data_IF_136381922214
#
_entry.id   IF_136381922214
#
_cell.length_a   1.000
_cell.length_b   1.000
_cell.length_c   1.000
_cell.angle_alpha   90.00
_cell.angle_beta   90.00
_cell.angle_gamma   90.00
#
_symmetry.space_group_name_H-M   'P 1'
#
loop_
_entity.id
_entity.type
_entity.pdbx_description
1 polymer ?
#
# COMPACT_ATOMS: atom_id res chain seq x y z
N UNK A 1 19.34 0.81 -30.71
CA UNK A 1 18.17 1.77 -30.26
C UNK A 1 17.46 0.73 -29.37
N UNK A 2 16.93 1.80 -28.21
CA UNK A 2 15.94 1.11 -27.23
C UNK A 2 14.76 1.97 -26.97
N UNK A 3 13.45 1.90 -26.92
CA UNK A 3 12.25 2.35 -26.75
C UNK A 3 11.82 1.55 -25.33
N UNK A 4 11.49 2.36 -24.87
CA UNK A 4 10.50 1.96 -23.59
C UNK A 4 8.68 2.31 -24.42
N UNK A 5 8.26 0.96 -24.25
CA UNK A 5 6.78 0.72 -25.02
C UNK A 5 6.23 0.67 -23.45
N UNK A 6 4.88 2.05 -23.32
CA UNK A 6 4.18 2.23 -22.25
C UNK A 6 3.60 1.19 -22.00
N UNK A 7 2.92 1.32 -20.23
CA UNK A 7 2.90 -0.03 -19.55
C UNK A 7 2.14 0.33 -18.66
N UNK A 8 0.81 0.18 -18.10
CA UNK A 8 -0.32 0.42 -17.56
C UNK A 8 -0.01 -0.34 -15.59
N UNK A 9 1.05 -1.27 -15.62
CA UNK A 9 1.12 -1.81 -14.69
C UNK A 9 2.44 -1.63 -13.67
N UNK A 10 2.05 -0.90 -12.89
CA UNK A 10 3.68 -0.32 -11.92
C UNK A 10 4.62 -1.01 -11.67
N UNK A 11 4.65 -2.50 -11.89
CA UNK A 11 5.79 -3.49 -11.62
C UNK A 11 6.21 -4.01 -12.66
N UNK A 12 5.56 -3.84 -14.30
CA UNK A 12 6.17 -4.24 -15.27
C UNK A 12 6.80 -3.04 -16.08
N UNK A 13 8.05 -2.90 -16.64
CA UNK A 13 8.87 -2.27 -17.60
C UNK A 13 8.87 -3.09 -18.69
N UNK A 14 8.28 -2.30 -20.26
CA UNK A 14 8.50 -3.30 -21.68
C UNK A 14 9.64 -2.30 -22.56
N UNK A 15 10.45 -2.60 -23.24
CA UNK A 15 10.98 -2.34 -23.52
C UNK A 15 11.26 -3.01 -25.43
N UNK A 16 11.43 -2.19 -26.59
CA UNK A 16 11.94 -2.57 -27.68
C UNK A 16 13.07 -2.05 -28.26
N UNK A 17 13.64 -3.04 -28.77
CA UNK A 17 15.33 -3.00 -29.13
C UNK A 17 15.27 -3.72 -30.38
N UNK A 18 15.85 -2.47 -31.20
CA UNK A 18 16.20 -2.53 -33.16
C UNK A 18 17.75 -2.58 -33.15
N UNK A 19 18.26 -3.14 -34.00
CA UNK A 19 19.21 -2.62 -34.63
C UNK A 19 20.63 -3.24 -34.02
N UNK A 20 21.89 -2.34 -34.22
CA UNK A 20 22.94 -2.86 -33.40
C UNK A 20 23.02 -2.16 -31.82
N UNK A 21 23.06 -2.45 -30.97
CA UNK A 21 23.18 -2.12 -30.06
C UNK A 21 24.75 -1.64 -29.45
N UNK A 22 24.82 -0.06 -29.47
CA UNK A 22 25.99 0.41 -28.90
C UNK A 22 26.59 0.80 -27.49
N UNK A 23 27.60 1.17 -27.12
CA UNK A 23 27.85 1.79 -25.87
C UNK A 23 27.00 2.82 -25.12
N UNK A 24 26.72 4.18 -26.05
CA UNK A 24 25.84 4.93 -26.33
C UNK A 24 24.11 4.88 -26.24
N UNK A 25 23.55 3.64 -26.37
CA UNK A 25 22.19 3.07 -26.52
C UNK A 25 22.24 3.24 -24.90
N UNK A 26 23.09 1.98 -24.39
CA UNK A 26 23.36 1.35 -22.59
C UNK A 26 23.63 2.44 -22.05
N UNK A 27 24.41 3.79 -21.96
CA UNK A 27 24.73 4.95 -21.10
C UNK A 27 23.66 5.81 -21.15
N UNK A 28 22.83 5.80 -22.17
CA UNK A 28 21.10 6.51 -22.07
C UNK A 28 19.99 5.56 -21.35
N UNK A 29 20.03 4.43 -21.44
CA UNK A 29 19.16 4.03 -20.72
C UNK A 29 19.10 3.18 -19.16
N UNK A 30 20.39 3.15 -18.86
CA UNK A 30 20.72 3.09 -17.49
C UNK A 30 20.05 3.97 -16.17
N UNK A 31 20.53 4.74 -15.97
CA UNK A 31 19.92 5.87 -15.07
C UNK A 31 18.46 6.02 -14.86
N UNK A 32 17.90 5.55 -16.64
CA UNK A 32 16.04 5.56 -16.49
C UNK A 32 15.46 4.11 -15.86
N UNK A 33 16.44 2.55 -16.09
CA UNK A 33 16.10 1.73 -15.68
C UNK A 33 16.31 1.84 -13.64
N UNK A 34 17.51 2.35 -13.61
CA UNK A 34 17.77 2.63 -12.11
C UNK A 34 16.52 3.53 -11.42
N UNK A 35 16.47 4.53 -12.31
CA UNK A 35 15.07 5.14 -11.84
C UNK A 35 13.66 4.59 -11.42
N UNK A 36 13.59 3.64 -12.14
CA UNK A 36 12.39 2.85 -12.61
C UNK A 36 12.27 1.64 -11.13
N UNK A 37 13.62 1.49 -11.19
CA UNK A 37 13.74 0.06 -10.14
C UNK A 37 13.64 1.08 -8.30
N UNK A 38 14.16 2.35 -8.25
CA UNK A 38 14.32 3.08 -6.93
C UNK A 38 12.80 3.54 -6.61
N UNK A 39 11.86 3.32 -8.03
CA UNK A 39 10.50 3.99 -7.63
C UNK A 39 9.73 2.79 -7.28
N UNK A 40 9.70 2.11 -7.96
CA UNK A 40 8.93 0.54 -7.77
C UNK A 40 9.35 -0.45 -7.15
N UNK A 41 10.19 -0.73 -6.88
CA UNK A 41 10.92 -1.81 -6.54
C UNK A 41 11.72 -2.78 -7.57
N UNK A 42 10.87 -3.73 -7.26
CA UNK A 42 11.31 -5.20 -7.86
C UNK A 42 10.23 -5.32 -9.00
N UNK A 43 11.29 -5.21 -10.11
CA UNK A 43 10.78 -5.14 -11.67
C UNK A 43 10.62 -6.51 -12.21
N UNK A 44 9.87 -6.78 -12.95
CA UNK A 44 9.10 -7.51 -14.23
C UNK A 44 9.93 -6.96 -15.25
N UNK A 45 10.30 -7.30 -16.32
CA UNK A 45 10.91 -6.78 -17.33
C UNK A 45 10.76 -7.65 -18.77
N UNK A 46 9.79 -6.78 -19.84
CA UNK A 46 9.45 -7.33 -21.57
C UNK A 46 10.32 -6.65 -22.22
N UNK A 47 11.50 -7.44 -22.78
CA UNK A 47 12.24 -7.24 -23.99
C UNK A 47 11.89 -7.66 -25.35
N UNK A 48 11.42 -6.88 -25.91
CA UNK A 48 11.48 -7.04 -27.79
C UNK A 48 11.65 -7.36 -28.42
N UNK A 49 12.39 -8.01 -28.76
CA UNK A 49 14.03 -7.50 -30.05
C UNK A 49 13.13 -7.45 -31.68
N UNK A 50 13.43 -6.30 -32.38
CA UNK A 50 13.16 -6.48 -33.32
C UNK A 50 14.30 -5.73 -34.38
N UNK A 51 14.31 -6.55 -35.69
CA UNK A 51 15.34 -6.31 -36.69
C UNK A 51 16.78 -6.19 -35.99
N UNK A 52 17.20 -7.00 -34.50
CA UNK A 52 18.37 -7.06 -33.84
C UNK A 52 19.39 -7.34 -34.47
N UNK A 53 20.26 -6.76 -34.76
CA UNK A 53 21.22 -6.91 -35.25
C UNK A 53 22.69 -7.42 -34.20
N UNK A 54 22.67 -7.54 -33.25
CA UNK A 54 24.10 -7.74 -31.83
C UNK A 54 24.46 -6.59 -31.38
N UNK A 55 25.64 -6.44 -30.70
CA UNK A 55 25.96 -5.23 -30.00
C UNK A 55 27.44 -5.30 -30.15
N UNK A 56 27.82 -4.27 -30.03
CA UNK A 56 29.11 -4.01 -30.24
C UNK A 56 29.62 -2.97 -28.62
N UNK A 57 29.34 -4.52 -27.68
CA UNK A 57 29.53 -4.28 -26.26
C UNK A 57 30.66 -5.51 -25.12
N UNK A 58 31.89 -5.03 -25.46
CA UNK A 58 32.68 -5.60 -24.96
C UNK A 58 33.36 -4.90 -23.22
N UNK A 59 32.96 -3.65 -23.48
CA UNK A 59 33.47 -3.18 -22.40
C UNK A 59 32.31 -2.25 -21.62
N UNK A 60 31.23 -2.67 -22.29
CA UNK A 60 30.14 -2.41 -21.14
C UNK A 60 29.41 -2.81 -20.75
N UNK A 61 29.72 -4.57 -21.17
CA UNK A 61 29.34 -5.54 -20.05
C UNK A 61 29.72 -5.44 -18.81
N UNK A 62 30.97 -5.11 -18.72
CA UNK A 62 31.74 -5.16 -17.46
C UNK A 62 31.10 -3.87 -16.70
N UNK A 63 30.23 -2.84 -17.39
CA UNK A 63 30.05 -1.68 -16.03
C UNK A 63 28.35 -2.83 -16.14
N UNK A 64 27.68 -3.23 -17.19
CA UNK A 64 26.59 -3.84 -16.61
C UNK A 64 26.44 -4.91 -15.36
N UNK A 65 27.27 -5.09 -15.01
CA UNK A 65 28.02 -6.45 -13.46
C UNK A 65 27.99 -5.54 -12.58
N UNK A 66 28.25 -3.69 -13.02
CA UNK A 66 28.51 -3.20 -11.58
C UNK A 66 26.85 -2.80 -11.33
N UNK A 67 25.87 -3.09 -11.69
CA UNK A 67 24.63 -3.17 -10.88
C UNK A 67 24.31 -4.08 -9.91
N UNK A 68 25.55 -4.78 -9.75
CA UNK A 68 25.31 -5.67 -8.53
C UNK A 68 25.40 -4.90 -7.26
N UNK A 69 24.71 -3.68 -6.97
CA UNK A 69 24.32 -3.19 -5.66
C UNK A 69 22.65 -3.39 -5.42
N UNK A 70 22.00 -4.02 -6.62
CA UNK A 70 20.86 -4.28 -6.22
C UNK A 70 20.21 -5.80 -7.11
N UNK A 71 21.09 -7.10 -6.45
CA UNK A 71 20.88 -8.36 -7.12
C UNK A 71 18.97 -8.95 -7.17
N UNK A 72 18.29 -8.05 -6.41
CA UNK A 72 17.22 -8.43 -6.43
C UNK A 72 16.35 -7.79 -6.93
N UNK A 73 16.98 -6.82 -7.68
CA UNK A 73 15.86 -5.56 -8.61
C UNK A 73 15.23 -6.25 -9.58
N UNK A 74 15.16 -7.41 -10.03
CA UNK A 74 14.35 -8.50 -11.15
C UNK A 74 13.88 -9.40 -10.42
N UNK A 75 12.47 -9.40 -11.23
CA UNK A 75 11.96 -10.96 -10.34
C UNK A 75 11.86 -11.84 -11.86
N UNK A 76 11.60 -11.14 -13.04
CA UNK A 76 11.81 -11.51 -14.27
C UNK A 76 12.00 -11.18 -15.58
N UNK A 77 12.34 -11.41 -16.35
CA UNK A 77 12.54 -10.87 -17.28
C UNK A 77 12.39 -12.03 -19.11
N UNK A 78 11.22 -11.50 -19.82
CA UNK A 78 10.84 -11.88 -20.98
C UNK A 78 11.83 -11.48 -22.42
N UNK A 79 12.08 -12.47 -22.85
CA UNK A 79 12.68 -11.96 -23.94
C UNK A 79 11.84 -12.35 -24.64
N UNK A 80 11.16 -11.76 -25.92
CA UNK A 80 10.60 -11.83 -27.20
C UNK A 80 11.20 -11.66 -28.19
N UNK A 81 11.35 -12.35 -29.51
CA UNK A 81 12.29 -12.50 -30.94
C UNK A 81 12.00 -13.26 -31.72
N UNK A 82 12.82 -13.02 -32.61
CA UNK A 82 13.30 -14.54 -33.69
C UNK A 82 14.70 -15.19 -33.18
N UNK A 83 14.26 -16.36 -33.88
CA UNK A 83 15.23 -17.49 -33.93
C UNK A 83 16.67 -17.33 -33.72
N UNK A 84 17.44 -16.72 -33.22
CA UNK A 84 19.16 -17.07 -32.76
C UNK A 84 19.46 -16.69 -31.62
N UNK A 85 18.50 -16.09 -30.49
CA UNK A 85 19.02 -15.69 -29.46
C UNK A 85 19.23 -16.84 -28.32
N UNK A 86 19.15 -17.63 -28.63
CA UNK A 86 19.35 -19.02 -27.97
C UNK A 86 20.80 -18.69 -27.42
N UNK A 87 21.52 -18.46 -28.64
CA UNK A 87 23.37 -18.41 -28.14
C UNK A 87 23.62 -17.45 -27.13
N UNK A 88 22.78 -16.42 -26.77
CA UNK A 88 22.73 -15.29 -26.09
C UNK A 88 22.44 -15.29 -24.96
N UNK A 89 21.57 -16.19 -24.35
CA UNK A 89 20.21 -16.59 -23.25
C UNK A 89 22.17 -17.18 -22.29
N UNK A 90 22.40 -18.29 -23.13
CA UNK A 90 23.58 -18.50 -22.62
C UNK A 90 24.54 -17.54 -21.82
N UNK A 91 25.22 -16.27 -22.09
CA UNK A 91 26.09 -15.57 -21.33
C UNK A 91 25.11 -14.76 -20.73
N UNK A 92 23.82 -14.62 -20.64
CA UNK A 92 22.95 -13.79 -19.50
C UNK A 92 22.91 -14.56 -18.19
N UNK A 93 23.09 -15.66 -18.36
CA UNK A 93 22.23 -16.86 -17.51
C UNK A 93 23.44 -17.04 -16.99
N UNK A 94 24.50 -16.33 -16.89
CA UNK A 94 25.23 -16.28 -15.49
C UNK A 94 25.01 -15.54 -14.14
N UNK A 95 25.21 -16.46 -13.16
CA UNK A 95 24.16 -16.65 -11.91
C UNK A 95 24.14 -15.15 -10.84
N UNK A 96 24.23 -14.21 -12.11
CA UNK A 96 24.07 -13.05 -11.54
C UNK A 96 22.85 -11.99 -11.32
N UNK A 97 22.38 -12.15 -11.84
CA UNK A 97 20.85 -11.80 -12.02
C UNK A 97 19.81 -12.56 -11.38
N UNK A 98 19.25 -12.24 -10.41
CA UNK A 98 18.27 -12.98 -9.15
C UNK A 98 16.86 -13.08 -9.84
N UNK A 99 16.62 -13.17 -11.11
CA UNK A 99 16.06 -12.84 -11.79
C UNK A 99 15.60 -14.76 -12.62
N UNK A 100 14.22 -15.04 -12.71
CA UNK A 100 13.87 -16.12 -13.95
C UNK A 100 13.70 -15.41 -15.31
N UNK A 101 14.50 -15.71 -15.84
CA UNK A 101 14.88 -15.55 -17.51
C UNK A 101 14.57 -15.97 -18.51
N UNK A 102 13.33 -15.97 -19.24
CA UNK A 102 12.97 -16.89 -20.42
C UNK A 102 12.35 -16.37 -21.75
N UNK A 103 12.58 -16.79 -22.84
CA UNK A 103 12.69 -16.49 -24.11
C UNK A 103 11.22 -16.90 -24.77
N UNK A 104 10.69 -15.85 -25.65
CA UNK A 104 9.38 -16.20 -25.86
C UNK A 104 9.77 -16.45 -27.46
N UNK A 105 8.64 -17.19 -28.87
CA UNK A 105 9.10 -16.71 -30.22
C UNK A 105 8.33 -15.13 -30.59
N UNK A 106 8.16 -14.93 -31.28
CA UNK A 106 7.82 -13.27 -31.62
C UNK A 106 6.32 -13.70 -32.00
N UNK A 107 5.51 -14.64 -32.06
CA UNK A 107 4.04 -14.96 -31.62
C UNK A 107 3.54 -15.42 -30.95
N UNK A 108 4.39 -15.69 -29.61
CA UNK A 108 4.44 -15.38 -28.13
C UNK A 108 3.88 -14.50 -27.72
N UNK A 109 4.28 -13.32 -28.02
CA UNK A 109 4.11 -12.09 -26.98
C UNK A 109 3.13 -12.48 -26.08
N UNK A 110 1.84 -13.04 -26.41
CA UNK A 110 1.21 -12.45 -25.48
C UNK A 110 1.36 -13.53 -24.22
N UNK A 111 1.80 -14.75 -24.58
CA UNK A 111 2.30 -15.43 -23.67
C UNK A 111 3.71 -15.18 -22.83
N UNK A 112 4.38 -14.23 -23.02
CA UNK A 112 5.13 -13.83 -22.18
C UNK A 112 4.83 -12.65 -21.38
N UNK A 113 3.75 -12.16 -21.72
CA UNK A 113 2.97 -11.02 -20.74
C UNK A 113 2.63 -11.72 -19.66
N UNK A 114 1.69 -12.89 -20.21
CA UNK A 114 0.99 -13.55 -19.01
C UNK A 114 1.83 -14.19 -17.89
N UNK A 115 3.12 -14.41 -18.38
CA UNK A 115 4.15 -15.23 -17.55
C UNK A 115 4.99 -13.89 -16.76
N UNK A 116 4.87 -12.98 -17.31
CA UNK A 116 5.62 -12.14 -16.75
C UNK A 116 4.49 -11.58 -15.25
N UNK A 117 3.04 -11.73 -15.56
CA UNK A 117 1.86 -11.84 -14.94
C UNK A 117 1.58 -12.93 -13.45
N UNK A 118 2.09 -13.91 -14.26
CA UNK A 118 1.89 -15.43 -13.30
C UNK A 118 2.08 -14.99 -12.25
N UNK A 119 3.01 -15.23 -11.52
CA UNK A 119 3.60 -15.13 -10.48
C UNK A 119 2.30 -13.86 -8.96
N UNK A 120 2.27 -12.67 -9.98
CA UNK A 120 1.63 -11.66 -8.74
C UNK A 120 0.60 -12.08 -8.72
N UNK A 121 -0.28 -12.84 -9.87
CA UNK A 121 -1.41 -13.33 -9.94
C UNK A 121 -1.75 -14.38 -9.14
N UNK A 122 -0.75 -15.27 -9.23
CA UNK A 122 -0.90 -16.47 -8.17
C UNK A 122 -0.78 -15.93 -6.59
N UNK A 123 0.51 -15.12 -6.15
CA UNK A 123 0.34 -14.20 -4.91
C UNK A 123 -1.13 -13.75 -4.54
N UNK A 124 -2.03 -12.66 -5.56
CA UNK A 124 -3.08 -12.20 -5.63
C UNK A 124 -3.77 -13.27 -4.86
N UNK A 125 -4.17 -14.43 -5.71
CA UNK A 125 -4.77 -15.60 -5.69
C UNK A 125 -5.00 -16.39 -4.43
N UNK A 126 -3.26 -16.37 -3.97
CA UNK A 126 -2.84 -17.10 -3.17
C UNK A 126 -3.03 -16.52 -1.85
N UNK A 127 -3.19 -15.36 -1.42
CA UNK A 127 -4.22 -13.93 -0.41
C UNK A 127 -5.68 -15.20 -0.41
N UNK A 128 -5.07 -15.95 0.89
CA UNK A 128 -6.53 -16.33 1.59
C UNK A 128 -7.10 -14.96 1.54
N UNK A 129 -8.51 -14.71 1.79
CA UNK A 129 -9.69 -13.69 1.92
C UNK A 129 -9.35 -13.44 3.13
N UNK A 130 -8.88 -12.87 3.98
CA UNK A 130 -9.14 -12.20 5.26
C UNK A 130 -10.37 -13.02 6.10
N UNK A 131 -10.07 -13.93 6.74
CA UNK A 131 -11.46 -14.09 7.49
C UNK A 131 -12.33 -13.45 7.76
N UNK A 132 -13.79 -13.98 7.62
CA UNK A 132 -15.12 -13.03 7.83
C UNK A 132 -14.53 -12.05 8.72
N UNK A 133 -15.09 -11.07 8.77
CA UNK A 133 -15.23 -10.00 10.04
C UNK A 133 -16.67 -10.25 10.36
N UNK A 134 -16.44 -10.48 11.76
CA UNK A 134 -17.37 -10.61 13.18
C UNK A 134 -17.55 -9.00 13.76
N UNK A 135 -16.19 -8.71 14.30
CA UNK A 135 -16.15 -7.48 15.39
C UNK A 135 -15.29 -6.76 14.79
N UNK A 136 -15.67 -5.66 14.43
CA UNK A 136 -15.10 -3.84 13.72
C UNK A 136 -15.35 -3.37 14.59
N UNK A 137 -14.23 -2.88 14.99
CA UNK A 137 -14.29 -1.29 16.05
C UNK A 137 -13.74 -0.29 15.23
N UNK A 138 -14.50 0.91 15.21
CA UNK A 138 -14.44 2.20 14.67
C UNK A 138 -13.74 3.15 15.45
N UNK A 139 -12.52 3.94 15.07
CA UNK A 139 -12.27 5.03 15.59
C UNK A 139 -13.49 6.00 14.78
N UNK A 140 -13.74 6.69 15.47
CA UNK A 140 -14.72 7.31 14.76
C UNK A 140 -14.40 9.36 15.47
N UNK A 141 -14.73 9.86 14.21
CA UNK A 141 -15.02 11.91 15.31
C UNK A 141 -16.03 12.39 14.61
N UNK A 142 -16.48 12.96 15.03
CA UNK A 142 -18.29 13.70 14.94
C UNK A 142 -17.88 14.44 13.72
N UNK A 143 -17.13 14.47 12.61
CA UNK A 143 -16.81 15.75 11.57
C UNK A 143 -17.46 14.35 10.28
N UNK A 144 -17.67 15.33 9.44
CA UNK A 144 -17.91 14.93 8.01
C UNK A 144 -17.12 14.10 7.59
N UNK A 145 -15.82 13.84 7.97
CA UNK A 145 -14.63 13.52 7.22
C UNK A 145 -14.55 11.85 8.47
N UNK A 146 -14.89 12.19 9.34
CA UNK A 146 -15.47 11.12 10.24
C UNK A 146 -16.51 10.05 9.79
N UNK A 147 -17.50 10.83 9.52
CA UNK A 147 -18.38 10.16 8.62
C UNK A 147 -18.11 9.23 8.01
N UNK A 148 -16.96 9.40 7.09
CA UNK A 148 -17.14 8.87 5.85
C UNK A 148 -16.24 7.35 6.05
N UNK A 149 -15.28 7.58 7.76
CA UNK A 149 -14.63 6.29 8.30
C UNK A 149 -15.71 5.23 8.02
N UNK A 150 -17.06 5.74 9.27
CA UNK A 150 -18.13 4.99 9.53
C UNK A 150 -18.70 4.49 8.42
N UNK A 151 -19.24 4.77 7.53
CA UNK A 151 -19.52 4.37 5.88
C UNK A 151 -18.89 3.54 5.56
N UNK A 152 -17.49 3.32 5.47
CA UNK A 152 -16.70 2.88 4.52
C UNK A 152 -16.73 1.59 5.74
N UNK A 153 -16.66 1.55 6.74
CA UNK A 153 -17.02 0.14 8.16
C UNK A 153 -18.48 -0.44 7.76
N UNK A 154 -19.34 0.32 7.51
CA UNK A 154 -20.79 -0.09 7.26
C UNK A 154 -21.11 -1.00 6.00
N UNK A 155 -20.35 -0.38 4.93
CA UNK A 155 -19.75 -0.87 3.75
C UNK A 155 -19.29 -2.75 3.93
N UNK A 156 -18.14 -2.63 4.79
CA UNK A 156 -17.65 -3.75 4.71
C UNK A 156 -18.70 -4.78 5.66
N UNK A 157 -19.33 -4.14 6.58
CA UNK A 157 -19.95 -5.21 7.49
C UNK A 157 -20.99 -5.91 7.20
N UNK A 158 -21.80 -4.73 5.92
CA UNK A 158 -22.66 -5.78 4.85
C UNK A 158 -22.18 -6.80 3.92
N UNK A 159 -21.18 -6.76 3.79
CA UNK A 159 -20.60 -8.46 3.10
C UNK A 159 -20.97 -9.66 3.92
N UNK A 160 -20.74 -9.26 5.16
CA UNK A 160 -20.82 -10.45 6.22
C UNK A 160 -21.77 -10.72 6.97
N UNK A 161 -22.49 -11.10 6.99
CA UNK A 161 -23.83 -11.47 7.75
C UNK A 161 -23.77 -11.06 9.59
N UNK A 162 -22.61 -12.01 9.57
CA UNK A 162 -22.79 -11.97 11.24
C UNK A 162 -21.62 -10.43 11.96
N UNK A 163 -21.29 -9.96 10.93
CA UNK A 163 -20.24 -8.94 11.63
C UNK A 163 -21.16 -7.72 12.18
N UNK A 164 -20.77 -7.48 13.28
CA UNK A 164 -20.97 -6.00 14.26
C UNK A 164 -20.33 -4.99 13.81
N UNK A 165 -20.43 -3.61 14.24
CA UNK A 165 -19.65 -2.75 14.33
C UNK A 165 -19.89 -1.77 15.73
N UNK A 166 -18.68 -1.41 16.61
CA UNK A 166 -18.86 -0.66 17.92
C UNK A 166 -17.75 0.32 17.12
N UNK A 167 -18.12 1.48 17.70
CA UNK A 167 -17.62 2.72 17.21
C UNK A 167 -17.42 3.15 18.84
N UNK A 168 -15.95 3.37 18.25
CA UNK A 168 -15.58 4.13 19.56
C UNK A 168 -14.89 5.75 19.48
N UNK A 169 -15.49 6.19 20.17
CA UNK A 169 -14.60 8.09 20.36
C UNK A 169 -14.55 7.98 22.03
N UNK A 170 -13.04 8.11 21.50
CA UNK A 170 -12.35 9.14 23.00
C UNK A 170 -11.97 10.27 23.29
N UNK A 171 -12.73 11.08 24.22
CA UNK A 171 -12.11 11.82 24.56
C UNK A 171 -11.03 12.69 25.87
N UNK A 172 -10.12 13.50 25.04
CA UNK A 172 -8.77 13.80 25.68
C UNK A 172 -9.06 14.67 26.12
N UNK A 173 -8.96 15.17 27.51
CA UNK A 173 -9.10 16.28 28.45
C UNK A 173 -7.93 17.05 28.37
N UNK A 174 -8.16 18.27 28.30
CA UNK A 174 -6.80 19.22 28.56
C UNK A 174 -6.44 19.11 29.77
N UNK A 175 -5.16 18.45 30.17
CA UNK A 175 -4.76 18.93 31.64
C UNK A 175 -4.30 20.35 31.98
N UNK A 176 -4.37 21.16 32.84
CA UNK A 176 -4.15 22.02 33.52
C UNK A 176 -3.09 22.22 34.34
N UNK A 177 -1.94 23.51 34.44
CA UNK A 177 -1.47 23.45 35.65
C UNK A 177 -1.80 24.54 36.35
N UNK A 178 -2.57 24.25 37.79
CA UNK A 178 -2.58 25.09 38.79
C UNK A 178 -1.34 25.91 39.18
N UNK A 179 -1.43 27.31 39.89
CA UNK A 179 -0.50 28.16 40.47
C UNK A 179 0.18 27.00 41.19
N UNK A 180 -0.05 25.80 42.00
CA UNK A 180 0.98 25.38 42.86
C UNK A 180 1.44 23.98 41.65
N UNK A 181 1.39 24.15 40.85
CA UNK A 181 2.14 23.15 39.58
C UNK A 181 1.25 21.75 39.87
N UNK A 182 0.52 21.45 40.38
CA UNK A 182 -0.68 19.80 40.42
C UNK A 182 -1.63 19.60 39.06
N UNK A 183 -1.43 19.36 38.30
CA UNK A 183 -2.31 18.94 37.11
C UNK A 183 -3.45 18.79 37.60
N UNK A 184 -4.65 20.00 36.74
CA UNK A 184 -6.06 19.48 37.32
C UNK A 184 -6.38 19.29 35.98
N UNK A 185 -7.94 18.57 35.75
CA UNK A 185 -8.96 18.70 35.10
C UNK A 185 -10.33 18.93 35.54
N UNK A 186 -10.70 20.29 34.83
CA UNK A 186 -11.88 20.68 35.71
C UNK A 186 -13.49 19.38 34.89
N UNK A 187 -13.54 19.40 36.12
CA UNK A 187 -14.66 17.98 36.09
C UNK A 187 -16.19 19.02 35.34
N UNK A 188 -16.50 20.08 35.54
CA UNK A 188 -17.92 20.27 34.56
C UNK A 188 -17.19 20.19 32.88
N UNK A 189 -15.77 20.98 32.59
CA UNK A 189 -15.73 20.25 31.35
C UNK A 189 -15.43 19.20 30.71
N UNK A 190 -15.41 18.22 31.53
CA UNK A 190 -15.13 16.74 31.23
C UNK A 190 -16.52 15.95 31.24
N UNK A 191 -17.42 16.61 32.18
CA UNK A 191 -18.76 16.37 31.62
C UNK A 191 -19.41 16.47 30.79
N UNK A 192 -19.10 18.20 30.53
CA UNK A 192 -20.18 19.23 29.19
C UNK A 192 -19.31 18.40 27.30
N UNK A 193 -17.95 17.97 27.55
CA UNK A 193 -17.33 17.24 26.26
C UNK A 193 -18.02 16.18 26.31
N UNK A 194 -17.90 15.00 27.42
CA UNK A 194 -18.43 13.94 27.23
C UNK A 194 -20.41 13.85 26.84
N UNK A 195 -20.92 14.55 27.25
CA UNK A 195 -22.34 14.86 26.97
C UNK A 195 -22.68 15.13 25.57
N UNK A 196 -21.53 16.13 25.46
CA UNK A 196 -21.84 16.38 23.71
C UNK A 196 -21.31 15.67 23.05
N UNK A 197 -20.00 14.65 22.79
CA UNK A 197 -20.21 13.80 22.52
C UNK A 197 -21.29 12.42 22.30
N UNK A 198 -21.64 12.30 23.13
CA UNK A 198 -22.88 11.34 23.70
C UNK A 198 -23.96 11.81 22.94
N UNK A 199 -24.30 13.22 22.75
CA UNK A 199 -25.17 13.39 21.75
C UNK A 199 -25.27 12.99 20.30
N UNK A 200 -23.86 13.62 19.99
CA UNK A 200 -23.22 13.37 18.91
C UNK A 200 -23.20 11.68 18.25
N UNK A 201 -22.94 11.05 18.59
CA UNK A 201 -23.04 9.77 19.01
C UNK A 201 -24.48 8.76 18.67
N UNK A 202 -25.23 9.34 20.07
CA UNK A 202 -26.74 8.99 19.63
C UNK A 202 -27.66 9.15 18.50
N UNK A 203 -27.15 10.27 17.64
CA UNK A 203 -27.57 11.03 16.45
C UNK A 203 -27.17 10.37 15.74
N UNK A 204 -25.66 9.56 15.50
CA UNK A 204 -25.33 9.02 14.37
C UNK A 204 -25.91 7.40 14.48
N UNK A 205 -25.88 7.18 15.50
CA UNK A 205 -26.47 5.90 15.87
C UNK A 205 -27.75 5.79 15.58
N UNK A 206 -28.73 6.56 15.35
CA UNK A 206 -30.32 6.47 14.76
C UNK A 206 -30.21 6.67 13.65
N UNK A 207 -29.38 7.57 12.72
CA UNK A 207 -28.95 7.88 11.42
C UNK A 207 -28.92 6.79 10.81
N UNK A 208 -28.02 5.50 11.52
CA UNK A 208 -27.39 4.38 10.54
C UNK A 208 -28.67 3.33 11.01
N UNK A 209 -29.68 3.35 11.78
CA UNK A 209 -30.54 2.48 12.27
C UNK A 209 -30.66 1.01 11.85
N UNK A 210 -29.42 0.57 12.49
CA UNK A 210 -28.78 -0.91 12.58
C UNK A 210 -28.65 -1.40 13.84
N UNK A 211 -29.00 -2.26 14.23
CA UNK A 211 -29.21 -2.77 15.60
C UNK A 211 -27.76 -3.68 15.82
N UNK A 212 -26.78 -3.82 14.67
CA UNK A 212 -25.65 -4.54 14.53
C UNK A 212 -24.29 -3.65 14.96
N UNK A 213 -24.66 -2.34 14.99
CA UNK A 213 -23.85 -1.02 15.13
C UNK A 213 -24.22 -0.28 16.90
N UNK A 214 -23.16 -0.29 17.10
CA UNK A 214 -22.85 0.10 18.65
C UNK A 214 -22.03 0.89 19.03
N UNK A 215 -22.08 1.58 20.10
CA UNK A 215 -20.71 2.66 20.33
C UNK A 215 -21.01 2.96 21.65
N UNK A 216 -19.76 3.80 21.84
CA UNK A 216 -19.54 4.01 23.63
C UNK A 216 -18.49 5.55 23.21
N UNK A 217 -18.50 6.29 24.19
CA UNK A 217 -18.14 7.73 24.70
C UNK A 217 -16.87 7.00 25.53
N UNK A 218 -15.38 7.08 25.36
CA UNK A 218 -14.42 6.59 26.73
C UNK A 218 -13.40 7.80 27.09
N UNK A 219 -13.40 8.20 27.69
CA UNK A 219 -12.07 9.15 28.44
C UNK A 219 -10.73 8.52 28.27
N UNK A 220 -10.04 9.11 27.63
CA UNK A 220 -8.57 9.27 27.53
C UNK A 220 -8.07 9.05 26.12
N UNK A 221 -6.26 8.96 26.33
CA UNK A 221 -5.75 9.22 25.05
C UNK A 221 -6.40 8.27 24.02
N UNK A 222 -6.53 8.88 22.50
CA UNK A 222 -7.09 8.13 21.37
C UNK A 222 -6.44 6.51 21.37
N UNK A 223 -5.03 6.54 21.67
CA UNK A 223 -4.40 5.39 20.93
C UNK A 223 -4.66 4.02 21.89
N UNK A 224 -4.40 4.83 23.47
CA UNK A 224 -5.13 3.79 24.44
C UNK A 224 -6.27 3.02 24.91
N UNK A 225 -7.27 3.75 24.36
CA UNK A 225 -8.38 3.82 24.24
C UNK A 225 -9.21 2.98 22.81
N UNK A 226 -8.31 2.57 21.98
CA UNK A 226 -8.59 2.21 20.40
C UNK A 226 -8.30 0.91 20.85
N UNK A 227 -6.81 0.87 21.13
CA UNK A 227 -6.19 -0.36 21.57
C UNK A 227 -6.71 -1.34 22.63
N UNK A 228 -7.36 -1.03 23.57
CA UNK A 228 -7.34 -1.58 24.80
C UNK A 228 -9.30 -2.00 24.43
N UNK A 229 -9.75 -1.26 23.78
CA UNK A 229 -11.49 -1.71 23.59
C UNK A 229 -10.76 -2.61 22.02
N UNK A 230 -10.15 -2.78 21.40
CA UNK A 230 -9.94 -3.36 20.16
C UNK A 230 -10.02 -4.87 21.03
N UNK A 231 -8.97 -5.09 22.14
CA UNK A 231 -8.86 -6.73 22.49
C UNK A 231 -9.37 -6.84 23.95
N UNK A 232 -10.36 -5.61 24.49
CA UNK A 232 -11.71 -6.60 24.87
C UNK A 232 -12.78 -6.71 24.09
N UNK A 233 -13.01 -6.01 23.25
CA UNK A 233 -14.09 -6.54 22.04
C UNK A 233 -13.29 -7.69 21.15
N UNK A 234 -12.59 -8.13 21.38
CA UNK A 234 -11.76 -8.93 19.96
C UNK A 234 -12.43 -8.76 18.92
N UNK A 235 -12.25 -7.34 18.50
CA UNK A 235 -12.07 -6.85 17.10
C UNK A 235 -11.08 -7.08 16.62
N UNK A 236 -11.35 -7.83 14.93
CA UNK A 236 -10.92 -8.60 13.92
C UNK A 236 -10.33 -7.60 13.33
N UNK A 237 -11.38 -6.36 13.00
CA UNK A 237 -10.40 -5.00 12.13
C UNK A 237 -11.46 -4.17 13.40
N UNK A 238 -9.84 -3.41 13.07
CA UNK A 238 -9.91 -1.77 13.08
C UNK A 238 -10.29 -0.92 12.20
N UNK A 239 -11.22 -0.19 11.93
CA UNK A 239 -10.74 1.13 10.98
C UNK A 239 -11.29 2.48 11.43
N UNK A 240 -10.24 3.27 10.85
CA UNK A 240 -9.81 4.65 11.37
C UNK A 240 -9.62 5.77 10.37
N UNK A 241 -9.71 6.95 10.67
CA UNK A 241 -9.54 8.13 9.38
C UNK A 241 -8.12 8.28 9.96
N UNK A 242 -7.04 8.72 8.30
CA UNK A 242 -5.98 9.11 8.66
C UNK A 242 -6.05 10.50 8.34
N UNK A 243 -5.66 11.35 9.06
CA UNK A 243 -5.06 12.96 8.56
C UNK A 243 -3.74 13.17 8.02
N UNK A 244 -3.43 14.35 7.18
CA UNK A 244 -2.49 14.32 5.94
C UNK A 244 -2.52 16.02 6.14
N UNK A 245 -2.10 16.25 7.47
CA UNK A 245 -1.69 17.55 8.03
C UNK A 245 0.09 17.72 7.89
N UNK A 246 0.97 18.28 7.27
CA UNK A 246 2.34 18.97 7.92
C UNK A 246 2.62 19.22 6.50
N UNK A 247 3.55 20.37 6.41
CA UNK A 247 3.98 21.23 5.17
C UNK A 247 5.27 20.12 4.48
N UNK A 248 5.72 18.87 4.96
CA UNK A 248 6.27 17.69 4.20
C UNK A 248 5.50 16.88 4.19
N UNK A 249 4.56 16.62 2.74
CA UNK A 249 3.48 15.65 3.06
C UNK A 249 3.35 14.07 3.68
N UNK A 250 2.39 13.74 2.98
CA UNK A 250 2.19 12.12 3.61
C UNK A 250 2.28 11.16 4.96
N UNK A 251 2.63 12.02 6.03
CA UNK A 251 2.19 11.45 7.42
C UNK A 251 1.22 10.97 7.89
N UNK A 252 1.34 10.00 8.31
CA UNK A 252 0.07 9.10 9.01
C UNK A 252 0.08 9.48 10.29
N UNK A 253 -1.25 10.44 10.34
CA UNK A 253 -1.44 10.99 11.83
C UNK A 253 -0.88 10.08 13.21
N UNK A 254 -0.50 10.29 14.31
CA UNK A 254 -0.14 9.50 15.33
C UNK A 254 -0.51 8.68 16.31
N UNK A 255 -1.81 8.84 15.50
CA UNK A 255 -3.22 7.90 16.59
C UNK A 255 -3.09 6.59 15.95
N UNK A 256 -3.20 7.39 14.46
CA UNK A 256 -3.86 5.80 13.02
C UNK A 256 -1.97 5.16 13.43
N UNK A 257 -1.16 5.67 13.20
CA UNK A 257 0.40 5.26 13.26
C UNK A 257 0.45 4.09 14.66
N UNK A 258 0.19 4.85 15.51
CA UNK A 258 0.48 4.34 16.88
C UNK A 258 -0.70 2.96 16.88
N UNK A 259 -1.90 3.38 16.16
CA UNK A 259 -2.44 2.06 16.37
C UNK A 259 -2.14 0.77 15.40
N UNK A 260 -1.80 1.23 14.02
CA UNK A 260 -1.47 0.60 13.22
C UNK A 260 -0.28 -0.38 13.72
N UNK A 261 0.83 0.37 14.72
CA UNK A 261 1.88 -0.33 14.89
C UNK A 261 2.11 -1.78 16.14
N UNK A 262 0.78 -1.55 16.90
CA UNK A 262 0.39 -2.10 17.94
C UNK A 262 -1.01 -2.86 18.28
N UNK A 263 -1.93 -2.67 17.05
CA UNK A 263 -2.82 -3.88 17.26
C UNK A 263 -2.63 -4.89 16.66
N UNK A 264 -3.76 -5.59 17.09
CA UNK A 264 -3.55 -7.46 17.46
C UNK A 264 -3.90 -7.82 16.09
N UNK A 265 -4.77 -7.32 15.74
CA UNK A 265 -6.13 -7.63 14.43
C UNK A 265 -5.89 -6.69 13.26
N UNK A 266 -6.70 -7.03 11.73
CA UNK A 266 -6.20 -5.51 10.95
C UNK A 266 -6.50 -4.58 11.37
N UNK A 267 -6.25 -3.09 10.61
CA UNK A 267 -6.55 -2.15 10.78
C UNK A 267 -6.49 -1.59 9.13
N UNK A 268 -7.49 -1.36 8.94
CA UNK A 268 -7.69 -0.47 7.87
C UNK A 268 -7.99 1.10 8.02
N UNK A 269 -7.58 2.14 7.25
CA UNK A 269 -6.94 3.24 7.31
C UNK A 269 -7.57 4.12 6.22
N UNK A 270 -8.48 5.09 6.47
CA UNK A 270 -9.23 5.93 5.43
C UNK A 270 -8.70 7.05 4.98
N UNK A 271 -7.93 7.31 4.09
CA UNK A 271 -7.76 8.36 3.82
C UNK A 271 -8.49 10.08 3.77
N UNK A 272 -8.32 11.16 4.63
CA UNK A 272 -9.47 11.99 4.66
C UNK A 272 -8.95 13.19 3.83
N UNK A 273 -9.81 13.24 2.56
CA UNK A 273 -9.28 14.22 1.64
C UNK A 273 -10.04 15.65 2.47
N UNK A 274 -8.85 16.79 2.38
CA UNK A 274 -9.73 17.92 2.80
C UNK A 274 -10.00 18.40 1.14
N UNK A 275 -11.60 18.77 1.80
CA UNK A 275 -12.43 19.93 0.73
C UNK A 275 -11.96 20.97 0.79
N UNK A 276 -10.89 21.43 -0.31
CA UNK A 276 -9.64 22.50 -0.44
C UNK A 276 -11.33 23.55 -1.08
N UNK A 277 -11.36 24.27 0.17
CA UNK A 277 -12.22 25.43 0.13
C UNK A 277 -11.23 26.88 0.02
#
# INVERSE_FOLDING_TARGET
>A
MIVQIPVQEDNIVAFRISGKLTHEDYQAFLPRLESLIQKNGRLSVLIELHDFKGWDLEAAWDDFRLLEEHPDAFERIAVVGKGRLMRWMTAMTTPFVGAEVRYFEEDELSKAWDWLRERRLKELAARQPPAPYRQILVGTEFTAEGRRVVQRAVDIMRCYADARIHLIHAVDYPVYIDEAYDPVIPLEIEDELTSIAQKHLDDLLRELDDQRITGDIVPGPPRGVILSQAEALRADLIVLGKHGHGALGRLLGSTASGVINHARCEVLTIPLQETVR
#
